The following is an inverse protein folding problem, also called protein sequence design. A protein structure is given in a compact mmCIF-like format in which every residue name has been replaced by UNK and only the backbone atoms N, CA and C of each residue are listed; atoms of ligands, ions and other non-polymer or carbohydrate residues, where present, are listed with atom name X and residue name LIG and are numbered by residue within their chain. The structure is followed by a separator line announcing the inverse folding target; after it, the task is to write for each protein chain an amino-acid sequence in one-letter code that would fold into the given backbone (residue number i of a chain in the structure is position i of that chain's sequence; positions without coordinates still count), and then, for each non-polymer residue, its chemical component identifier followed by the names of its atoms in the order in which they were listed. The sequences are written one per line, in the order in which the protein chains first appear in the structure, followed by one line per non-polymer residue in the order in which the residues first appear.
data_IF_564603544668
#
_entry.id   IF_564603544668
#
_cell.length_a   1.000
_cell.length_b   1.000
_cell.length_c   1.000
_cell.angle_alpha   90.00
_cell.angle_beta   90.00
_cell.angle_gamma   90.00
#
_symmetry.space_group_name_H-M   'P 1'
#
loop_
_entity.id
_entity.type
_entity.pdbx_description
1 polymer ?
#
# COMPACT_ATOMS: atom_id res chain seq x y z
N UNK A 1 -5.50 -4.79 -20.64
CA UNK A 1 -6.34 -5.23 -22.06
C UNK A 1 -6.10 -4.11 -23.19
N UNK A 2 -6.24 -4.84 -23.85
CA UNK A 2 -6.24 -4.21 -25.26
C UNK A 2 -7.14 -3.96 -26.47
N UNK A 3 -7.56 -3.21 -26.96
CA UNK A 3 -8.52 -3.01 -27.99
C UNK A 3 -8.31 -4.14 -28.95
N UNK A 4 -10.10 -4.98 -29.33
CA UNK A 4 -10.01 -5.17 -30.62
C UNK A 4 -10.00 -4.56 -31.93
N UNK A 5 -9.48 -5.23 -32.98
CA UNK A 5 -9.52 -4.40 -34.38
C UNK A 5 -8.13 -3.62 -34.72
N UNK A 6 -7.50 -3.67 -33.69
CA UNK A 6 -5.91 -2.79 -33.65
C UNK A 6 -4.93 -4.05 -33.84
N UNK A 7 -3.75 -3.63 -34.39
CA UNK A 7 -2.59 -4.63 -34.49
C UNK A 7 -1.89 -4.21 -33.98
N UNK A 8 -1.13 -4.95 -32.92
CA UNK A 8 -0.42 -4.83 -31.77
C UNK A 8 1.37 -5.43 -32.05
N UNK A 9 2.24 -5.03 -32.14
CA UNK A 9 3.48 -5.60 -32.33
C UNK A 9 3.86 -6.46 -31.65
N UNK A 10 3.62 -8.16 -32.06
CA UNK A 10 3.86 -9.28 -31.08
C UNK A 10 5.14 -9.35 -30.31
N UNK A 11 6.32 -8.70 -30.42
CA UNK A 11 7.26 -8.74 -30.02
C UNK A 11 7.23 -8.29 -28.56
N UNK A 12 6.66 -6.38 -28.43
CA UNK A 12 6.08 -6.18 -27.16
C UNK A 12 5.38 -6.71 -26.50
N UNK A 13 4.41 -7.59 -26.99
CA UNK A 13 3.27 -7.71 -26.27
C UNK A 13 3.66 -9.31 -25.24
N UNK A 14 4.65 -9.91 -26.43
CA UNK A 14 5.63 -11.47 -25.60
C UNK A 14 6.61 -10.65 -24.73
N UNK A 15 7.67 -9.40 -24.58
CA UNK A 15 8.34 -8.73 -23.79
C UNK A 15 7.26 -8.31 -22.13
N UNK A 16 6.18 -8.05 -22.62
CA UNK A 16 5.37 -7.19 -21.75
C UNK A 16 5.34 -9.10 -20.96
N UNK A 17 4.91 -10.05 -21.17
CA UNK A 17 3.98 -10.65 -20.78
C UNK A 17 5.61 -11.86 -19.93
N UNK A 18 7.00 -11.62 -20.32
CA UNK A 18 7.93 -12.60 -20.39
C UNK A 18 8.75 -11.52 -19.60
N UNK A 19 8.98 -10.41 -19.57
CA UNK A 19 10.10 -9.16 -18.58
C UNK A 19 9.07 -8.86 -17.48
N UNK A 20 7.79 -8.37 -17.64
CA UNK A 20 6.76 -8.19 -16.46
C UNK A 20 6.03 -8.93 -16.05
N UNK A 21 5.43 -10.06 -16.36
CA UNK A 21 5.02 -10.93 -16.22
C UNK A 21 3.45 -10.44 -16.45
N UNK A 22 2.75 -9.32 -17.40
CA UNK A 22 1.77 -9.35 -17.63
C UNK A 22 0.86 -10.29 -18.79
N UNK A 23 -0.61 -10.39 -17.72
CA UNK A 23 -1.47 -11.13 -18.70
C UNK A 23 -1.96 -9.88 -19.38
N UNK A 24 -1.82 -10.22 -20.95
CA UNK A 24 -2.51 -9.24 -22.41
C UNK A 24 -3.99 -10.24 -22.70
N UNK A 25 -4.81 -9.12 -22.76
CA UNK A 25 -6.06 -9.61 -23.43
C UNK A 25 -6.60 -8.86 -24.49
N UNK A 26 -7.33 -9.09 -25.25
CA UNK A 26 -7.49 -8.79 -26.14
C UNK A 26 -9.48 -8.35 -25.79
N UNK A 27 -9.88 -7.14 -25.96
CA UNK A 27 -11.36 -6.89 -25.77
C UNK A 27 -12.33 -6.57 -26.56
N UNK A 28 -13.27 -5.99 -26.88
CA UNK A 28 -14.33 -4.73 -27.67
C UNK A 28 -14.32 -3.50 -26.21
N UNK A 29 -13.59 -2.78 -26.42
CA UNK A 29 -13.43 -1.61 -25.41
C UNK A 29 -15.09 -0.61 -25.66
N UNK A 30 -15.43 -0.43 -24.48
CA UNK A 30 -16.33 0.58 -24.35
C UNK A 30 -17.64 -0.33 -24.12
N UNK A 31 -17.66 -2.18 -24.41
CA UNK A 31 -19.13 -2.72 -24.03
C UNK A 31 -19.10 -2.93 -22.29
N UNK A 32 -20.43 -3.21 -22.25
CA UNK A 32 -20.47 -3.95 -20.65
C UNK A 32 -19.88 -5.12 -20.69
N UNK A 33 -19.62 -5.88 -21.29
CA UNK A 33 -18.98 -7.19 -20.96
C UNK A 33 -17.71 -7.30 -20.63
N UNK A 34 -16.67 -6.43 -21.42
CA UNK A 34 -15.62 -5.96 -20.95
C UNK A 34 -15.18 -5.49 -20.01
N UNK A 35 -15.90 -4.35 -19.24
CA UNK A 35 -15.91 -3.78 -18.34
C UNK A 35 -16.10 -4.73 -16.85
N UNK A 36 -17.06 -5.66 -17.56
CA UNK A 36 -17.38 -6.95 -16.47
C UNK A 36 -16.68 -7.72 -16.19
N UNK A 37 -15.67 -7.61 -17.25
CA UNK A 37 -14.46 -8.57 -17.33
C UNK A 37 -13.32 -8.31 -16.46
N UNK A 38 -12.67 -6.97 -16.97
CA UNK A 38 -11.70 -6.06 -15.78
C UNK A 38 -12.18 -6.39 -14.57
N UNK A 39 -13.49 -5.93 -14.37
CA UNK A 39 -13.75 -5.28 -13.09
C UNK A 39 -13.57 -7.12 -11.77
N UNK A 40 -13.94 -7.83 -12.94
CA UNK A 40 -13.84 -9.42 -12.13
C UNK A 40 -12.43 -9.87 -11.85
N UNK A 41 -11.68 -9.59 -13.23
CA UNK A 41 -10.01 -9.91 -13.05
C UNK A 41 -9.51 -8.84 -11.67
N UNK A 42 -9.94 -7.55 -11.65
CA UNK A 42 -9.29 -6.58 -10.53
C UNK A 42 -10.23 -7.46 -9.15
N UNK A 43 -11.37 -7.96 -9.15
CA UNK A 43 -11.76 -8.35 -8.09
C UNK A 43 -10.89 -9.89 -7.15
N UNK A 44 -10.68 -10.50 -8.35
CA UNK A 44 -10.10 -12.06 -8.50
C UNK A 44 -8.89 -11.66 -8.24
N UNK A 45 -7.86 -10.55 -8.47
CA UNK A 45 -6.44 -10.67 -8.16
C UNK A 45 -6.40 -10.07 -7.05
N UNK A 46 -7.35 -9.23 -6.56
CA UNK A 46 -7.04 -8.45 -4.90
C UNK A 46 -7.64 -9.16 -3.98
N UNK A 47 -8.49 -10.41 -4.06
CA UNK A 47 -9.04 -11.27 -3.01
C UNK A 47 -10.20 -10.40 -2.61
N UNK A 48 -10.70 -9.55 -3.54
CA UNK A 48 -11.98 -9.31 -3.45
C UNK A 48 -12.00 -7.32 -2.71
N UNK A 49 -10.80 -7.39 -1.97
CA UNK A 49 -10.42 -6.16 -1.56
C UNK A 49 -10.46 -4.60 -2.30
N UNK A 50 -10.54 -4.85 -3.28
CA UNK A 50 -10.98 -3.45 -4.39
C UNK A 50 -12.18 -3.87 -5.12
N UNK A 51 -13.52 -4.66 -4.74
CA UNK A 51 -14.38 -5.03 -5.45
C UNK A 51 -15.15 -3.45 -5.55
N UNK A 52 -15.42 -2.86 -4.87
CA UNK A 52 -16.04 -1.16 -5.10
C UNK A 52 -15.45 -0.22 -5.39
N UNK A 53 -13.89 -0.10 -5.55
CA UNK A 53 -13.20 0.37 -6.74
C UNK A 53 -13.34 0.05 -7.93
N UNK A 54 -13.50 -1.32 -8.22
CA UNK A 54 -13.77 -2.41 -9.21
C UNK A 54 -14.66 -1.58 -9.91
N UNK A 55 -15.73 -0.98 -9.77
CA UNK A 55 -17.27 -0.62 -10.17
C UNK A 55 -17.62 0.42 -11.32
N UNK A 56 -16.31 1.31 -10.56
CA UNK A 56 -16.23 2.82 -11.43
C UNK A 56 -15.13 2.70 -12.59
N UNK A 57 -14.66 1.45 -12.95
CA UNK A 57 -13.62 1.04 -13.97
C UNK A 57 -14.31 0.68 -14.87
N UNK A 58 -14.77 2.01 -16.25
CA UNK A 58 -15.26 1.60 -17.33
C UNK A 58 -14.29 2.05 -18.62
N UNK A 59 -14.36 1.51 -19.97
CA UNK A 59 -13.67 1.19 -20.87
C UNK A 59 -14.54 2.12 -22.07
N UNK A 60 -13.73 3.27 -23.00
CA UNK A 60 -14.50 3.59 -23.87
C UNK A 60 -14.36 2.77 -25.25
N UNK A 61 -14.92 3.19 -26.13
CA UNK A 61 -15.00 2.78 -27.18
C UNK A 61 -13.56 2.95 -28.17
N UNK A 62 -12.93 3.91 -27.67
CA UNK A 62 -12.19 5.01 -28.14
C UNK A 62 -11.13 3.93 -27.19
N UNK A 63 -11.08 3.85 -26.36
CA UNK A 63 -10.00 3.24 -25.73
C UNK A 63 -9.62 2.11 -26.45
N UNK A 64 -7.66 2.45 -26.18
CA UNK A 64 -6.67 1.64 -27.04
C UNK A 64 -6.47 0.27 -26.14
N UNK A 65 -5.96 1.09 -25.00
CA UNK A 65 -5.23 -0.01 -23.97
C UNK A 65 -6.05 0.25 -22.55
N UNK A 66 -5.70 -0.36 -22.19
CA UNK A 66 -6.39 -0.20 -20.66
C UNK A 66 -4.93 -0.81 -19.48
N UNK A 67 -4.28 -0.42 -18.83
CA UNK A 67 -3.12 -0.98 -18.45
C UNK A 67 -4.18 -1.13 -17.05
N UNK A 68 -3.88 -2.52 -16.03
CA UNK A 68 -4.23 -2.55 -14.63
C UNK A 68 -3.35 -3.12 -13.94
N UNK A 69 -2.74 -2.79 -12.44
CA UNK A 69 -1.75 -3.08 -11.75
C UNK A 69 -2.56 -3.46 -10.34
N UNK A 70 -2.56 -4.76 -10.24
CA UNK A 70 -3.11 -5.04 -8.70
C UNK A 70 -2.40 -5.45 -7.49
N UNK A 71 -1.94 -4.75 -6.78
CA UNK A 71 -1.17 -5.74 -5.69
C UNK A 71 -2.19 -5.94 -4.43
N UNK A 72 -1.94 -6.80 -4.01
CA UNK A 72 -2.87 -8.01 -2.82
C UNK A 72 -1.74 -8.38 -2.47
N UNK A 73 -1.37 -7.89 -0.74
CA UNK A 73 -0.59 -8.28 0.31
C UNK A 73 -1.57 -8.82 1.53
N UNK A 74 -1.20 -10.11 1.77
CA UNK A 74 -1.56 -11.08 2.76
C UNK A 74 -0.79 -11.70 3.56
N UNK A 75 -0.65 -11.10 5.00
CA UNK A 75 0.40 -12.15 6.00
C UNK A 75 -0.14 -11.70 7.20
N UNK A 76 0.37 -12.59 8.14
CA UNK A 76 0.14 -12.90 9.89
C UNK A 76 1.02 -12.64 10.13
N UNK A 77 1.32 -11.58 11.28
CA UNK A 77 1.94 -10.91 12.34
C UNK A 77 3.45 -12.08 12.60
N UNK A 78 4.44 -12.27 13.11
CA UNK A 78 5.44 -13.24 13.44
C UNK A 78 4.55 -13.23 15.18
N UNK A 79 4.53 -12.35 15.51
CA UNK A 79 3.92 -11.91 16.86
C UNK A 79 2.58 -11.56 16.72
N UNK A 80 1.35 -11.85 17.23
CA UNK A 80 -0.04 -11.72 17.05
C UNK A 80 -0.44 -10.97 17.51
N UNK A 81 -1.42 -9.88 17.63
CA UNK A 81 -2.18 -9.43 18.84
C UNK A 81 -2.57 -10.54 19.63
N UNK A 82 -3.07 -10.44 20.87
CA UNK A 82 -4.10 -11.58 21.68
C UNK A 82 -5.80 -10.99 21.41
N UNK A 83 -6.30 -11.54 21.02
CA UNK A 83 -7.65 -10.98 20.81
C UNK A 83 -8.47 -10.68 21.87
N UNK A 84 -8.32 -10.59 23.27
CA UNK A 84 -8.81 -10.34 24.53
C UNK A 84 -8.42 -9.01 24.95
N UNK A 85 -7.15 -8.65 24.59
CA UNK A 85 -6.26 -7.36 24.82
C UNK A 85 -6.64 -6.44 24.16
N UNK A 86 -7.67 -6.51 22.95
CA UNK A 86 -8.52 -5.46 21.99
C UNK A 86 -9.20 -4.84 23.23
N UNK A 87 -9.47 -3.74 23.06
CA UNK A 87 -10.41 -2.73 23.74
C UNK A 87 -10.96 -1.13 22.63
N UNK A 88 -12.14 -1.18 23.01
CA UNK A 88 -12.77 0.49 22.51
C UNK A 88 -11.42 1.41 22.97
N UNK A 89 -10.97 2.48 22.46
CA UNK A 89 -10.46 3.28 22.59
C UNK A 89 -10.39 4.57 21.92
N UNK A 90 -10.14 6.17 21.86
CA UNK A 90 -10.22 7.02 20.98
C UNK A 90 -9.12 7.34 19.83
N UNK A 91 -10.00 7.57 18.59
CA UNK A 91 -8.22 7.65 17.66
C UNK A 91 -8.68 9.09 17.71
N UNK A 92 -7.89 10.12 17.26
CA UNK A 92 -8.43 11.80 17.32
C UNK A 92 -7.85 12.24 15.50
N UNK A 93 -9.07 12.29 14.74
CA UNK A 93 -8.48 11.87 13.11
C UNK A 93 -7.81 13.67 13.06
N UNK A 94 -7.32 13.80 12.04
CA UNK A 94 -6.82 15.21 10.92
C UNK A 94 -7.06 15.77 11.37
N UNK A 95 -9.06 16.04 11.34
CA UNK A 95 -9.85 17.49 11.40
C UNK A 95 -9.96 17.76 12.97
N UNK A 96 -9.65 16.78 13.62
CA UNK A 96 -10.06 16.89 15.46
C UNK A 96 -11.06 16.19 15.82
N UNK A 97 -11.88 15.60 15.17
CA UNK A 97 -12.89 14.39 14.79
C UNK A 97 -12.62 13.16 16.47
N UNK A 98 -13.09 13.38 17.30
CA UNK A 98 -12.68 12.15 18.05
C UNK A 98 -13.54 10.66 17.58
N UNK A 99 -13.19 9.45 16.93
CA UNK A 99 -13.81 8.24 16.86
C UNK A 99 -13.30 7.21 17.75
N UNK A 100 -14.48 6.43 18.14
CA UNK A 100 -14.10 5.21 18.84
C UNK A 100 -14.02 3.87 18.05
N UNK A 101 -12.99 3.40 18.47
CA UNK A 101 -12.26 2.31 17.69
C UNK A 101 -11.48 1.42 18.41
N UNK A 102 -11.60 -0.28 17.83
CA UNK A 102 -11.05 -0.85 18.45
C UNK A 102 -9.51 -1.14 18.64
N UNK A 103 -8.77 -0.93 19.82
CA UNK A 103 -7.34 -0.65 19.61
C UNK A 103 -6.64 -1.76 20.09
N UNK A 104 -5.67 -2.72 19.03
CA UNK A 104 -5.32 -3.93 19.89
C UNK A 104 -3.96 -3.52 20.49
N UNK A 105 -3.78 -4.36 21.47
CA UNK A 105 -2.24 -3.97 22.62
C UNK A 105 -1.84 -5.16 22.44
N UNK A 106 0.02 -4.99 23.05
CA UNK A 106 1.01 -5.83 22.83
C UNK A 106 2.34 -5.03 23.13
N UNK A 107 3.28 -5.65 23.87
CA UNK A 107 4.05 -5.54 24.57
C UNK A 107 5.18 -6.64 24.17
N UNK A 108 6.62 -5.30 23.08
CA UNK A 108 7.94 -6.05 23.18
C UNK A 108 8.55 -5.55 24.08
N UNK A 109 9.06 -6.92 24.70
CA UNK A 109 10.06 -6.27 25.86
C UNK A 109 11.79 -6.04 25.58
N UNK A 110 11.81 -5.54 24.22
CA UNK A 110 13.00 -5.43 23.68
C UNK A 110 12.77 -5.60 22.31
N UNK A 111 12.67 -3.99 21.55
CA UNK A 111 12.62 -3.81 20.27
C UNK A 111 13.25 -2.47 19.73
N UNK A 112 13.89 -2.12 18.43
CA UNK A 112 14.41 -1.24 17.89
C UNK A 112 13.16 -0.33 17.72
N UNK A 113 13.67 1.07 17.82
CA UNK A 113 12.70 2.08 17.07
C UNK A 113 13.90 2.76 16.76
N UNK A 114 13.38 3.99 16.14
CA UNK A 114 14.29 5.51 15.52
C UNK A 114 13.44 6.40 16.37
N UNK A 115 14.34 7.22 17.13
CA UNK A 115 13.37 8.77 17.11
C UNK A 115 13.84 10.06 16.29
N UNK A 116 13.08 10.37 15.78
CA UNK A 116 13.10 11.59 15.23
C UNK A 116 12.75 12.93 15.60
N UNK A 117 13.05 14.22 14.90
CA UNK A 117 12.56 15.11 15.20
C UNK A 117 10.81 15.35 15.29
N UNK A 118 10.08 15.40 16.03
CA UNK A 118 8.93 15.50 16.22
C UNK A 118 7.85 14.29 15.64
N UNK A 119 8.71 12.56 15.85
CA UNK A 119 8.11 11.63 15.47
C UNK A 119 9.04 10.94 16.05
N UNK A 120 8.13 9.36 16.22
CA UNK A 120 8.92 7.81 15.97
C UNK A 120 8.42 7.46 15.07
N UNK A 121 9.82 5.99 14.52
CA UNK A 121 9.41 5.04 13.92
C UNK A 121 9.37 3.87 14.67
N UNK A 122 9.05 2.93 14.64
CA UNK A 122 9.19 1.55 14.72
C UNK A 122 8.37 0.75 13.81
N UNK A 123 8.56 -0.65 13.90
CA UNK A 123 8.05 -1.69 13.06
C UNK A 123 7.56 -3.09 13.82
N UNK A 124 6.54 -3.63 13.16
CA UNK A 124 5.98 -4.98 13.60
C UNK A 124 6.45 -6.04 12.03
N UNK A 125 7.04 -7.19 12.52
CA UNK A 125 7.08 -8.06 11.50
C UNK A 125 6.24 -8.92 11.05
N UNK A 126 5.89 -9.38 9.42
CA UNK A 126 5.18 -10.83 9.22
C UNK A 126 5.79 -11.87 9.19
N UNK A 127 5.14 -13.00 9.29
CA UNK A 127 5.67 -14.63 9.20
C UNK A 127 6.46 -14.55 8.08
N UNK A 128 6.23 -13.93 7.06
CA UNK A 128 7.18 -13.99 5.56
C UNK A 128 8.28 -13.66 5.79
N UNK A 129 8.21 -12.42 6.30
CA UNK A 129 9.68 -11.51 7.05
C UNK A 129 9.52 -10.16 6.43
N UNK A 130 8.49 -9.88 5.60
CA UNK A 130 8.01 -8.74 5.40
C UNK A 130 7.62 -7.66 6.51
N UNK A 131 7.69 -6.32 6.65
CA UNK A 131 7.45 -5.55 7.48
C UNK A 131 5.99 -4.50 7.55
N UNK A 132 5.92 -4.46 8.81
CA UNK A 132 4.81 -2.98 8.43
C UNK A 132 5.85 -1.95 9.38
N UNK A 133 6.48 -0.64 8.87
CA UNK A 133 6.75 0.07 9.49
C UNK A 133 6.00 1.39 9.78
N UNK A 134 6.14 2.08 11.09
CA UNK A 134 5.12 3.14 11.64
C UNK A 134 5.35 4.30 11.96
N UNK A 135 5.63 5.25 11.56
CA UNK A 135 5.73 6.13 11.51
C UNK A 135 4.84 7.74 12.34
N UNK A 136 4.92 7.59 13.90
CA UNK A 136 3.99 8.34 14.73
C UNK A 136 4.46 9.65 15.03
N UNK A 137 3.91 11.00 14.62
CA UNK A 137 4.05 11.94 15.26
C UNK A 137 3.97 12.11 16.70
N UNK A 138 4.71 12.97 17.00
CA UNK A 138 4.37 13.41 18.16
C UNK A 138 2.92 14.07 19.13
N UNK A 139 3.04 13.95 19.97
CA UNK A 139 1.66 14.53 20.16
C UNK A 139 1.88 16.68 19.89
N UNK A 140 0.54 17.23 19.11
CA UNK A 140 0.39 17.96 18.76
C UNK A 140 1.18 18.63 17.19
N UNK A 141 1.94 17.35 17.28
CA UNK A 141 2.86 17.25 15.31
C UNK A 141 1.77 17.20 14.62
N UNK A 142 1.43 17.71 13.52
CA UNK A 142 1.37 17.51 12.34
C UNK A 142 1.81 16.35 11.13
N UNK A 143 1.03 15.37 10.90
CA UNK A 143 1.78 13.87 10.06
C UNK A 143 2.23 15.04 8.67
N UNK A 144 1.24 16.02 8.16
CA UNK A 144 1.14 16.31 6.69
C UNK A 144 2.84 17.09 6.54
N UNK A 145 3.20 17.82 7.01
CA UNK A 145 4.87 18.55 7.53
C UNK A 145 5.77 17.74 7.48
N UNK A 146 5.71 16.62 8.46
CA UNK A 146 6.51 15.62 8.75
C UNK A 146 6.80 14.72 7.41
N UNK A 147 6.02 14.40 6.39
CA UNK A 147 6.19 13.64 5.24
C UNK A 147 6.53 14.24 4.09
N UNK A 148 6.34 15.67 4.30
CA UNK A 148 7.21 16.60 3.47
C UNK A 148 8.32 16.91 3.72
N UNK A 149 9.32 16.22 4.53
CA UNK A 149 10.68 16.54 5.51
C UNK A 149 11.19 15.23 4.91
N UNK A 150 12.40 15.43 4.13
CA UNK A 150 13.34 13.91 3.36
C UNK A 150 13.86 12.77 4.88
N UNK A 151 14.46 13.75 6.10
CA UNK A 151 14.34 12.84 7.08
C UNK A 151 13.42 12.04 7.32
N UNK A 152 12.25 12.39 7.94
CA UNK A 152 10.77 11.57 8.48
C UNK A 152 10.91 10.58 7.01
N UNK A 153 10.77 10.67 5.80
CA UNK A 153 10.40 9.80 4.55
C UNK A 153 11.75 8.79 4.74
N UNK A 154 12.80 9.45 4.95
CA UNK A 154 13.66 8.31 5.15
C UNK A 154 13.86 7.04 6.21
N UNK A 155 13.43 7.34 7.30
CA UNK A 155 13.05 6.72 8.61
C UNK A 155 12.61 5.95 7.95
N UNK A 156 10.79 5.93 7.05
CA UNK A 156 9.88 5.68 6.89
C UNK A 156 10.36 4.48 6.04
N UNK A 157 11.29 4.65 5.10
CA UNK A 157 11.76 3.86 3.87
C UNK A 157 12.69 2.87 4.12
N UNK A 158 13.56 3.03 5.48
CA UNK A 158 14.36 2.28 5.82
C UNK A 158 13.99 1.59 7.44
N UNK A 159 14.40 0.01 6.87
CA UNK A 159 14.60 -1.05 7.38
C UNK A 159 14.92 -0.58 9.37
N UNK A 160 13.91 -0.08 10.66
CA UNK A 160 14.57 0.11 11.61
C UNK A 160 15.52 -1.06 12.11
N UNK A 161 15.76 -1.63 11.95
CA UNK A 161 16.60 -2.50 12.27
C UNK A 161 18.64 -2.19 11.74
N UNK A 162 18.16 -1.45 10.23
CA UNK A 162 19.44 -1.79 9.68
C UNK A 162 19.80 0.16 9.34
N UNK A 163 19.00 1.22 10.47
CA UNK A 163 19.11 2.19 10.39
C UNK A 163 20.24 2.08 11.65
N UNK A 164 21.47 2.78 10.98
CA UNK A 164 22.38 3.51 11.91
C UNK A 164 21.73 4.35 13.63
N UNK A 165 20.41 5.42 13.44
CA UNK A 165 20.06 5.92 14.47
C UNK A 165 18.93 4.70 15.44
N UNK A 166 19.30 3.40 15.14
CA UNK A 166 18.12 2.84 15.98
C UNK A 166 18.38 2.47 17.09
N UNK A 167 17.67 2.63 18.18
CA UNK A 167 17.47 2.84 19.76
C UNK A 167 16.80 1.26 20.62
N UNK A 168 17.23 1.08 21.02
CA UNK A 168 16.74 -0.31 22.10
C UNK A 168 15.17 -0.37 22.98
N UNK A 169 14.03 -0.29 22.91
CA UNK A 169 13.61 0.16 24.51
C UNK A 169 12.64 -1.32 24.66
N UNK A 170 11.85 -0.90 25.45
CA UNK A 170 10.41 -2.04 25.51
C UNK A 170 9.34 -1.31 25.10
N UNK A 171 8.64 -1.55 23.78
CA UNK A 171 7.89 -1.11 22.96
C UNK A 171 6.42 -1.33 23.46
N UNK A 172 5.98 -0.39 23.73
CA UNK A 172 4.36 -0.96 24.54
C UNK A 172 3.21 0.00 23.34
N UNK A 173 2.90 -1.17 22.09
CA UNK A 173 1.66 -0.61 20.83
C UNK A 173 0.66 -0.24 21.56
N UNK A 174 -0.29 0.45 20.64
CA UNK A 174 -1.67 0.52 21.34
C UNK A 174 -2.10 0.68 19.53
N UNK A 175 -2.68 -0.15 18.62
CA UNK A 175 -2.67 -0.24 17.21
C UNK A 175 -3.83 -0.21 16.97
N UNK A 176 -4.95 1.16 16.33
CA UNK A 176 -6.44 0.47 15.75
C UNK A 176 -6.12 -0.65 14.84
N UNK A 177 -7.49 -1.20 15.14
CA UNK A 177 -7.68 -1.78 13.55
C UNK A 177 -8.49 -0.98 12.65
N UNK A 178 -7.69 -1.01 11.67
CA UNK A 178 -8.13 -0.14 10.49
C UNK A 178 -8.53 -1.02 8.97
N UNK A 179 -9.45 -0.16 8.41
CA UNK A 179 -9.39 -1.36 6.87
C UNK A 179 -9.56 0.37 6.02
N UNK A 180 -8.23 1.12 5.48
CA UNK A 180 -8.18 2.28 4.81
C UNK A 180 -8.12 1.78 3.53
N UNK A 181 -9.41 2.46 2.16
CA UNK A 181 -8.49 2.25 0.70
C UNK A 181 -8.43 3.86 0.02
N UNK A 182 -7.86 3.69 -1.08
CA UNK A 182 -7.48 4.56 -2.04
C UNK A 182 -8.18 4.33 -3.09
N UNK A 183 -8.34 5.60 -4.08
CA UNK A 183 -8.22 5.48 -5.46
C UNK A 183 -7.77 6.69 -5.99
N UNK A 184 -7.16 7.04 -6.34
CA UNK A 184 -6.23 8.40 -7.33
C UNK A 184 -6.48 7.96 -8.68
N UNK A 185 -6.33 9.49 -9.13
CA UNK A 185 -6.40 9.37 -10.33
C UNK A 185 -4.48 10.49 -10.37
N UNK A 186 -4.06 10.13 -11.12
CA UNK A 186 -2.65 10.64 -10.86
C UNK A 186 -2.04 11.38 -12.17
N UNK A 187 -2.77 11.42 -13.16
CA UNK A 187 -2.58 11.95 -14.07
C UNK A 187 -1.46 13.54 -13.97
N UNK A 188 -2.34 14.30 -13.01
CA UNK A 188 -1.89 15.67 -13.12
C UNK A 188 -0.62 15.81 -12.15
N UNK A 189 -0.86 14.76 -11.00
CA UNK A 189 0.83 13.82 -10.26
C UNK A 189 1.77 13.73 -11.34
N UNK A 190 1.43 13.00 -12.30
CA UNK A 190 2.41 12.48 -12.80
C UNK A 190 3.06 13.47 -13.85
N UNK A 191 1.92 14.65 -14.12
CA UNK A 191 2.60 15.62 -14.65
C UNK A 191 3.45 16.20 -14.42
N UNK A 192 2.68 16.94 -12.81
CA UNK A 192 3.50 17.60 -11.99
C UNK A 192 5.01 17.39 -12.05
N UNK A 193 5.39 16.15 -11.99
CA UNK A 193 6.71 15.18 -11.88
C UNK A 193 7.67 15.17 -13.38
N UNK A 194 6.35 16.02 -14.54
CA UNK A 194 7.48 16.00 -15.65
C UNK A 194 6.98 15.11 -16.73
N UNK A 195 6.07 13.82 -16.24
CA UNK A 195 5.64 12.93 -16.65
C UNK A 195 4.73 13.24 -18.30
N UNK A 196 4.93 13.64 -19.14
CA UNK A 196 4.00 15.55 -19.72
C UNK A 196 3.67 14.46 -21.29
N UNK A 197 4.78 13.85 -21.47
CA UNK A 197 4.77 13.74 -23.33
C UNK A 197 3.13 12.38 -23.55
N UNK A 198 3.19 11.46 -22.60
CA UNK A 198 2.58 10.22 -22.96
C UNK A 198 0.73 10.74 -22.60
N UNK A 199 1.20 12.06 -22.61
CA UNK A 199 -0.39 12.14 -22.22
C UNK A 199 -0.61 13.37 -23.51
N UNK A 200 -0.13 13.71 -24.59
CA UNK A 200 0.07 14.67 -25.40
C UNK A 200 -0.32 13.40 -26.57
N UNK A 201 -1.61 14.07 -26.80
CA UNK A 201 -1.75 13.06 -28.59
C UNK A 201 -0.28 13.73 -29.87
N UNK A 202 -0.09 14.91 -29.90
CA UNK A 202 0.83 15.05 -30.62
C UNK A 202 2.43 14.69 -30.33
N UNK A 203 2.64 14.31 -29.10
CA UNK A 203 4.03 13.80 -28.94
C UNK A 203 3.96 12.45 -28.29
N UNK A 204 2.99 11.86 -28.09
CA UNK A 204 3.07 10.30 -27.27
C UNK A 204 3.72 9.47 -28.37
N UNK A 205 4.30 8.42 -28.35
CA UNK A 205 4.99 7.93 -29.12
C UNK A 205 4.70 6.35 -28.65
N UNK A 206 3.67 5.46 -29.26
CA UNK A 206 3.22 4.35 -28.92
C UNK A 206 3.45 3.34 -30.05
N UNK A 207 4.40 3.48 -30.82
CA UNK A 207 4.84 2.97 -31.92
C UNK A 207 5.82 1.54 -31.89
N UNK A 208 6.21 1.47 -30.35
CA UNK A 208 6.72 0.33 -29.96
C UNK A 208 5.52 -0.80 -29.60
N UNK A 209 4.75 -0.37 -29.52
CA UNK A 209 3.17 -0.97 -29.10
C UNK A 209 2.22 -1.29 -30.49
N UNK A 210 1.88 -0.18 -31.16
CA UNK A 210 1.21 -0.15 -32.04
C UNK A 210 1.95 -0.15 -33.43
N UNK A 211 1.03 -0.90 -34.24
CA UNK A 211 1.12 -0.97 -36.19
C UNK A 211 0.96 0.07 -36.57
N UNK A 212 2.11 1.25 -36.36
CA UNK A 212 1.52 2.72 -37.46
C UNK A 212 1.29 2.23 -38.69
N UNK A 213 1.59 1.36 -39.46
CA UNK A 213 1.25 1.09 -40.92
C UNK A 213 0.23 0.94 -40.97
N UNK A 214 -0.67 0.08 -39.67
CA UNK A 214 -1.90 -0.41 -39.92
C UNK A 214 -2.94 0.42 -39.02
N UNK A 215 -2.50 1.36 -38.30
CA UNK A 215 -3.43 1.74 -37.52
C UNK A 215 -2.89 3.78 -37.56
N UNK A 216 -3.63 4.62 -37.83
CA UNK A 216 -3.27 5.68 -38.55
C UNK A 216 -3.89 6.89 -37.23
N UNK A 217 -4.21 6.61 -36.10
CA UNK A 217 -4.66 7.39 -35.18
C UNK A 217 -3.47 7.46 -34.31
N UNK A 218 -3.32 9.18 -33.61
CA UNK A 218 -2.75 8.94 -32.35
C UNK A 218 -3.29 8.32 -30.81
N UNK A 219 -1.89 7.66 -29.75
CA UNK A 219 -2.53 7.14 -29.15
C UNK A 219 -1.41 7.93 -27.89
N UNK A 220 -2.56 8.47 -26.97
CA UNK A 220 -2.05 8.85 -25.58
C UNK A 220 -2.54 8.19 -24.59
N UNK A 221 -2.28 8.57 -23.21
CA UNK A 221 -2.56 8.20 -21.97
C UNK A 221 -3.48 9.01 -21.50
N UNK A 222 -4.96 8.60 -21.37
CA UNK A 222 -5.94 9.26 -20.83
C UNK A 222 -6.48 10.05 -19.43
N UNK A 223 -6.12 9.00 -18.83
CA UNK A 223 -6.00 8.47 -17.32
C UNK A 223 -5.13 7.57 -16.59
N UNK A 224 -4.72 7.64 -15.17
CA UNK A 224 -3.89 7.03 -14.85
C UNK A 224 -4.62 7.01 -13.61
N UNK A 225 -4.97 5.42 -13.36
CA UNK A 225 -6.02 5.32 -12.19
C UNK A 225 -5.21 4.33 -10.92
N UNK A 226 -5.00 4.85 -9.85
CA UNK A 226 -4.56 3.34 -8.83
C UNK A 226 -5.01 3.57 -7.64
N UNK A 227 -5.77 2.61 -7.32
CA UNK A 227 -6.56 1.97 -6.21
C UNK A 227 -5.84 0.90 -5.50
N UNK A 228 -5.88 1.32 -4.15
CA UNK A 228 -4.89 0.77 -3.06
C UNK A 228 -6.03 0.31 -2.03
N UNK A 229 -6.10 -0.87 -0.84
CA UNK A 229 -6.46 -1.39 0.48
C UNK A 229 -5.70 -1.81 1.17
N UNK A 230 -5.68 -1.78 2.57
CA UNK A 230 -4.80 -2.24 3.65
C UNK A 230 -5.67 -2.38 4.56
N UNK A 231 -5.82 -3.55 5.22
CA UNK A 231 -6.65 -3.80 6.41
C UNK A 231 -5.80 -4.56 7.25
N UNK A 232 -5.85 -4.10 8.43
CA UNK A 232 -5.08 -4.40 9.43
C UNK A 232 -5.80 -5.64 10.53
N UNK A 233 -6.06 -6.36 11.36
CA UNK A 233 -6.32 -6.79 12.41
C UNK A 233 -5.56 -7.33 13.41
N UNK A 234 -6.08 -7.57 14.24
CA UNK A 234 -4.73 -8.96 15.53
C UNK A 234 -4.04 -9.49 14.74
N UNK A 235 -4.42 -10.61 13.63
CA UNK A 235 -3.89 -11.83 13.10
C UNK A 235 -2.72 -10.73 11.92
N UNK A 236 -2.88 -9.95 11.30
CA UNK A 236 -2.28 -9.83 10.28
C UNK A 236 -2.47 -8.42 9.22
N UNK A 237 -2.30 -8.60 8.21
CA UNK A 237 -2.70 -8.03 7.32
C UNK A 237 -3.67 -8.73 6.29
N UNK A 238 -4.87 -8.90 6.07
CA UNK A 238 -6.31 -9.54 6.10
C UNK A 238 -5.77 -11.01 6.49
N UNK A 239 -6.54 -11.63 7.44
CA UNK A 239 -6.18 -12.77 7.87
C UNK A 239 -7.09 -13.39 8.02
N UNK A 240 -7.02 -14.87 7.40
CA UNK A 240 -7.90 -16.07 8.02
C UNK A 240 -7.42 -16.69 8.73
N UNK A 241 -8.41 -17.21 9.29
CA UNK A 241 -8.03 -17.68 10.85
C UNK A 241 -7.53 -18.92 10.77
N UNK A 242 -6.31 -19.35 11.46
CA UNK A 242 -5.56 -20.78 11.74
C UNK A 242 -4.91 -20.49 13.23
N UNK A 243 -5.39 -21.56 14.46
CA UNK A 243 -4.84 -21.32 15.94
C UNK A 243 -3.48 -21.90 15.40
N UNK A 244 -2.48 -21.04 16.08
CA UNK A 244 -1.20 -22.09 16.19
C UNK A 244 -0.62 -21.05 17.41
N UNK A 245 -0.19 -21.81 18.40
CA UNK A 245 0.01 -21.08 20.08
C UNK A 245 1.21 -21.42 20.20
N UNK A 246 2.25 -20.62 20.09
CA UNK A 246 3.96 -20.86 20.00
C UNK A 246 4.07 -20.29 21.60
N UNK A 247 4.32 -21.11 22.21
CA UNK A 247 4.91 -19.95 24.13
C UNK A 247 6.48 -20.17 24.10
N UNK A 248 7.06 -19.34 23.95
CA UNK A 248 8.65 -19.50 24.34
C UNK A 248 8.68 -18.63 25.10
N UNK A 249 9.69 -19.39 26.71
CA UNK A 249 9.56 -18.78 27.78
C UNK A 249 11.05 -19.05 27.57
N UNK A 250 11.57 -17.43 27.18
CA UNK A 250 13.22 -17.27 27.72
C UNK A 250 13.19 -16.33 28.62
N UNK A 251 13.69 -16.62 29.95
CA UNK A 251 14.12 -16.09 30.94
C UNK A 251 15.70 -15.23 31.08
N UNK A 252 15.68 -14.14 30.56
CA UNK A 252 17.38 -13.52 30.63
C UNK A 252 16.46 -12.19 31.61
N UNK A 253 17.66 -11.94 32.34
CA UNK A 253 17.30 -10.71 33.29
C UNK A 253 16.86 -9.36 32.81
N UNK A 254 15.82 -9.01 33.40
CA UNK A 254 15.02 -8.10 32.96
C UNK A 254 16.53 -6.66 32.33
N UNK A 255 16.68 -6.37 31.34
CA UNK A 255 17.32 -5.23 31.52
C UNK A 255 16.51 -3.89 31.50
N UNK A 256 16.73 -2.89 32.26
CA UNK A 256 16.41 -1.57 32.51
C UNK A 256 16.35 -0.97 31.29
N UNK A 257 15.61 -1.12 30.38
CA UNK A 257 15.36 -0.58 29.35
C UNK A 257 14.25 0.32 28.93
N UNK A 258 14.18 1.92 28.47
CA UNK A 258 13.40 2.92 28.34
C UNK A 258 12.19 2.37 27.81
N UNK A 259 11.16 2.87 28.26
CA UNK A 259 9.79 2.33 27.73
C UNK A 259 9.27 3.18 26.74
N UNK A 260 8.74 3.37 25.62
CA UNK A 260 8.29 3.45 24.17
C UNK A 260 7.11 3.71 23.75
N UNK A 261 5.98 4.50 24.14
CA UNK A 261 4.53 4.06 23.64
C UNK A 261 4.61 4.25 22.33
N UNK A 262 3.76 3.45 21.58
CA UNK A 262 3.59 3.03 20.04
C UNK A 262 2.03 3.31 20.02
N UNK A 263 1.43 4.42 20.65
CA UNK A 263 0.19 5.06 20.78
C UNK A 263 -0.34 5.59 19.57
N UNK A 264 -0.85 4.61 18.59
CA UNK A 264 -1.46 5.00 17.08
C UNK A 264 -2.61 5.50 17.27
N UNK A 265 -3.39 6.34 18.22
CA UNK A 265 -4.33 7.27 18.48
C UNK A 265 -4.78 8.16 17.75
N UNK A 266 -3.58 8.79 16.58
CA UNK A 266 -4.06 10.20 16.09
C UNK A 266 -3.13 9.63 14.54
N UNK A 267 -3.10 10.69 13.82
CA UNK A 267 -2.81 10.19 12.29
C UNK A 267 -1.25 9.77 12.01
N UNK A 268 -0.73 8.89 11.65
CA UNK A 268 0.32 8.25 11.16
C UNK A 268 0.61 7.98 9.74
N UNK A 269 1.90 7.57 9.40
CA UNK A 269 2.38 7.05 8.12
C UNK A 269 2.25 5.67 8.46
N UNK A 270 2.27 4.64 7.63
CA UNK A 270 2.73 3.55 7.70
C UNK A 270 3.28 3.17 6.03
N UNK A 271 4.06 1.56 6.03
CA UNK A 271 4.90 1.48 4.85
C UNK A 271 5.03 -0.18 5.45
N UNK A 272 4.15 -0.98 4.25
CA UNK A 272 4.55 -2.47 4.18
C UNK A 272 6.06 -2.31 3.11
N UNK A 273 7.04 -3.28 2.95
CA UNK A 273 8.09 -3.37 2.35
C UNK A 273 8.18 -5.25 2.68
N UNK A 274 8.69 -5.81 1.38
CA UNK A 274 9.05 -7.33 1.01
C UNK A 274 10.23 -7.45 1.58
N UNK A 275 10.45 -8.61 1.69
CA UNK A 275 11.52 -9.42 2.34
C UNK A 275 12.97 -8.32 1.61
N UNK A 276 12.61 -8.02 0.83
CA UNK A 276 14.17 -7.19 -0.31
C UNK A 276 13.95 -6.11 0.31
N UNK A 277 12.99 -5.51 1.63
CA UNK A 277 13.30 -3.86 1.81
C UNK A 277 12.02 -3.26 0.73
N UNK A 278 11.77 -3.94 -0.56
CA UNK A 278 11.19 -2.76 -1.46
C UNK A 278 9.62 -2.11 -0.88
N UNK A 279 9.84 -0.99 -0.95
CA UNK A 279 8.31 -1.10 -0.28
C UNK A 279 6.59 -1.64 -1.59
N UNK A 280 6.18 -1.85 -0.62
CA UNK A 280 4.66 -2.41 -1.30
C UNK A 280 3.21 -1.71 -1.09
N UNK A 281 3.40 -1.14 -0.18
CA UNK A 281 2.33 -0.32 0.41
C UNK A 281 3.25 0.79 1.16
N UNK A 282 2.37 2.36 1.00
CA UNK A 282 2.66 3.35 1.84
C UNK A 282 1.38 3.97 1.76
N UNK A 283 0.78 4.15 2.95
CA UNK A 283 0.07 4.95 3.15
C UNK A 283 -0.49 5.85 4.34
N UNK A 284 -1.21 6.84 4.65
CA UNK A 284 -1.57 7.65 6.09
C UNK A 284 -2.71 7.26 6.17
N UNK A 285 -3.31 6.91 7.89
CA UNK A 285 -3.94 6.56 8.80
C UNK A 285 -4.53 8.44 8.87
N UNK A 286 -5.42 8.79 8.55
CA UNK A 286 -6.08 10.04 9.00
C UNK A 286 -7.23 10.22 9.90
N UNK A 287 -7.83 9.47 9.20
CA UNK A 287 -9.69 8.92 10.14
C UNK A 287 -9.48 7.60 10.40
N UNK A 288 -10.83 6.71 10.81
CA UNK A 288 -11.13 5.45 10.71
C UNK A 288 -12.86 5.26 11.09
#
# INVERSE_FOLDING_TARGET
WLSEGQVYKTETVERLANDYYASVFSAPMGTGDTNKAVQAWLNTNTGGLLADAAKNIETKPQTVMLLLSALYFKDRWSDEFYDGATSEDTFTAADGTAQRVDFMHKTEDRASYVRGEGYTVAQLSFRGGERMIFLLPDEGTALTPLLRGEAALADLFTDVYDSDEAQTAKLVWSVPKFDVDSNLELTDALKAMGVTDVFDFNKADFSPLVDKEKFDESVAVTQVQHAARVKVDEKGCEAAAFTAITADATAAAPEDLPVVEMNLNRPFAFMITGVDGLPLFLGTVNSL
#
